data_IF_592011841147
#
_entry.id   IF_592011841147
#
_cell.length_a   1.000
_cell.length_b   1.000
_cell.length_c   1.000
_cell.angle_alpha   90.00
_cell.angle_beta   90.00
_cell.angle_gamma   90.00
#
_symmetry.space_group_name_H-M   'P 1'
#
loop_
_entity.id
_entity.type
_entity.pdbx_description
1 polymer ?
#
# COMPACT_ATOMS: atom_id res chain seq x y z
N UNK A 1 -35.69 32.57 27.80
CA UNK A 1 -34.95 31.10 28.14
C UNK A 1 -34.74 30.04 27.01
N UNK A 2 -33.88 30.25 26.10
CA UNK A 2 -34.43 29.00 24.70
C UNK A 2 -34.07 27.62 24.96
N UNK A 3 -35.02 26.50 24.86
CA UNK A 3 -34.87 25.17 25.24
C UNK A 3 -33.97 24.41 24.35
N UNK A 4 -32.86 24.51 24.60
CA UNK A 4 -31.75 23.55 23.99
C UNK A 4 -32.48 21.96 23.90
N UNK A 5 -33.20 21.99 22.73
CA UNK A 5 -33.41 20.46 22.65
C UNK A 5 -32.47 19.32 22.49
N UNK A 6 -32.71 18.89 23.30
CA UNK A 6 -31.83 17.65 23.29
C UNK A 6 -32.17 16.46 21.93
N UNK A 7 -31.19 16.86 21.01
CA UNK A 7 -31.43 15.57 19.89
C UNK A 7 -31.30 14.31 20.64
N UNK A 8 -32.68 13.18 20.89
CA UNK A 8 -32.60 12.12 21.08
C UNK A 8 -31.53 11.37 19.94
N UNK A 9 -30.18 10.34 20.95
CA UNK A 9 -29.65 9.74 20.17
C UNK A 9 -30.29 8.16 19.67
N UNK A 10 -31.73 8.69 19.17
CA UNK A 10 -32.52 7.38 18.39
C UNK A 10 -32.09 7.54 16.42
N UNK A 11 -31.82 6.87 16.53
CA UNK A 11 -31.31 6.07 14.75
C UNK A 11 -32.61 6.45 14.08
N UNK A 12 -32.17 7.20 12.66
CA UNK A 12 -33.42 7.68 12.38
C UNK A 12 -34.57 6.79 11.97
N UNK A 13 -34.47 5.90 11.66
CA UNK A 13 -34.93 4.57 10.92
C UNK A 13 -35.64 3.24 11.94
N UNK A 14 -35.01 3.68 13.69
CA UNK A 14 -35.44 2.37 14.22
C UNK A 14 -36.77 2.45 14.39
N UNK A 15 -37.97 2.23 14.09
CA UNK A 15 -39.36 2.74 13.92
C UNK A 15 -39.55 1.84 12.48
N UNK A 16 -39.09 2.24 11.33
CA UNK A 16 -38.83 1.82 9.63
C UNK A 16 -38.70 0.28 10.02
N UNK A 17 -39.75 -0.08 9.09
CA UNK A 17 -39.67 -1.86 8.73
C UNK A 17 -38.52 -1.49 7.51
N UNK A 18 -37.76 -2.36 7.47
CA UNK A 18 -36.60 -3.02 6.15
C UNK A 18 -37.31 -3.64 5.32
N UNK A 19 -37.10 -2.94 4.08
CA UNK A 19 -37.87 -2.83 2.90
C UNK A 19 -36.84 -3.51 1.62
N UNK A 20 -35.58 -4.19 2.31
CA UNK A 20 -34.75 -4.70 1.24
C UNK A 20 -34.16 -5.70 1.91
N UNK A 21 -33.70 -6.85 1.05
CA UNK A 21 -33.49 -8.07 1.22
C UNK A 21 -32.28 -8.38 0.43
N UNK A 22 -30.67 -8.74 1.33
CA UNK A 22 -29.63 -9.27 0.43
C UNK A 22 -29.44 -10.67 0.63
N UNK A 23 -29.65 -11.39 -0.34
CA UNK A 23 -29.08 -12.60 -0.88
C UNK A 23 -27.25 -13.46 -0.70
N UNK A 24 -26.87 -13.71 0.21
CA UNK A 24 -25.07 -14.28 0.53
C UNK A 24 -25.15 -15.70 -0.15
N UNK A 25 -24.29 -16.75 -0.51
CA UNK A 25 -23.83 -18.11 -0.60
C UNK A 25 -24.11 -18.43 1.25
N UNK A 26 -23.40 -17.51 1.70
CA UNK A 26 -22.79 -18.37 3.32
C UNK A 26 -24.15 -17.65 4.21
N UNK A 27 -25.26 -17.15 4.05
CA UNK A 27 -26.29 -16.80 5.22
C UNK A 27 -27.89 -17.86 4.61
N UNK A 28 -27.89 -18.47 5.95
CA UNK A 28 -29.10 -19.06 6.30
C UNK A 28 -30.24 -18.28 5.73
N UNK A 29 -30.22 -16.74 6.31
CA UNK A 29 -31.19 -15.70 6.52
C UNK A 29 -30.66 -14.38 5.23
N UNK A 30 -31.44 -13.53 4.70
CA UNK A 30 -31.13 -12.48 3.89
C UNK A 30 -30.68 -11.66 4.94
N UNK A 31 -30.16 -10.37 4.21
CA UNK A 31 -29.45 -9.58 5.04
C UNK A 31 -30.23 -8.60 5.03
N UNK A 32 -31.30 -7.92 5.92
CA UNK A 32 -31.83 -6.72 6.04
C UNK A 32 -31.36 -4.90 5.82
N UNK A 33 -32.16 -4.47 5.34
CA UNK A 33 -31.60 -2.98 4.70
C UNK A 33 -32.81 -2.48 4.25
N UNK A 34 -32.65 -0.87 4.67
CA UNK A 34 -33.32 0.09 4.12
C UNK A 34 -33.35 0.66 3.05
N UNK A 35 -33.95 0.59 1.82
CA UNK A 35 -33.93 1.24 -0.03
C UNK A 35 -33.22 2.71 0.44
N UNK A 36 -33.83 3.66 1.34
CA UNK A 36 -34.18 4.35 1.35
C UNK A 36 -32.05 4.93 1.80
N UNK A 37 -31.33 4.15 2.75
CA UNK A 37 -30.16 4.29 2.54
C UNK A 37 -29.36 3.82 1.21
N UNK A 38 -29.77 2.93 0.79
CA UNK A 38 -29.38 1.99 -0.32
C UNK A 38 -29.11 3.37 -1.62
N UNK A 39 -30.08 3.59 -1.75
CA UNK A 39 -30.14 4.19 -2.81
C UNK A 39 -29.04 5.54 -3.47
N UNK A 40 -29.10 6.12 -2.45
CA UNK A 40 -28.31 7.24 -2.74
C UNK A 40 -26.68 6.82 -2.60
N UNK A 41 -26.22 5.48 -2.06
CA UNK A 41 -24.98 5.19 -2.26
C UNK A 41 -24.29 4.03 -2.80
N UNK A 42 -25.52 3.36 -3.66
CA UNK A 42 -24.94 2.21 -4.48
C UNK A 42 -25.95 2.54 -6.01
N UNK A 43 -25.33 2.82 -6.95
CA UNK A 43 -25.77 2.85 -8.22
C UNK A 43 -26.78 1.68 -8.55
N UNK A 44 -25.85 0.50 -8.59
CA UNK A 44 -27.09 -1.37 -8.48
C UNK A 44 -27.84 -0.92 -8.22
N UNK A 45 -28.26 -0.88 -6.99
CA UNK A 45 -29.43 -0.79 -6.04
C UNK A 45 -30.79 0.31 -6.54
N UNK A 46 -30.76 1.25 -7.86
CA UNK A 46 -31.51 1.81 -8.12
C UNK A 46 -32.33 0.85 -9.55
N UNK A 47 -31.22 0.42 -10.26
CA UNK A 47 -31.95 -0.61 -10.82
C UNK A 47 -32.35 -1.77 -10.71
N UNK A 48 -32.55 -2.20 -9.53
CA UNK A 48 -33.05 -3.71 -9.05
C UNK A 48 -34.02 -3.95 -9.62
N UNK A 49 -35.00 -4.59 -9.50
CA UNK A 49 -36.58 -4.81 -9.83
C UNK A 49 -37.31 -5.06 -8.66
N UNK A 50 -38.52 -4.13 -8.57
CA UNK A 50 -39.57 -4.13 -6.85
C UNK A 50 -40.43 -5.23 -7.21
N UNK A 51 -40.65 -6.47 -5.87
CA UNK A 51 -41.08 -7.29 -6.06
C UNK A 51 -43.13 -6.56 -5.58
N UNK A 52 -43.54 -7.42 -5.90
CA UNK A 52 -45.15 -6.85 -6.03
C UNK A 52 -45.95 -6.66 -4.72
N UNK A 53 -44.91 -6.83 -3.20
CA UNK A 53 -45.19 -6.30 -1.82
C UNK A 53 -44.43 -5.43 -1.79
N UNK A 54 -44.10 -4.54 -2.85
CA UNK A 54 -43.03 -3.22 -2.56
C UNK A 54 -41.73 -3.78 -2.01
N UNK A 55 -41.15 -4.83 -1.78
CA UNK A 55 -39.55 -5.09 -1.05
C UNK A 55 -38.95 -5.67 -2.20
N UNK A 56 -37.91 -5.23 -2.00
CA UNK A 56 -36.80 -5.86 -2.90
C UNK A 56 -35.84 -6.78 -2.87
N UNK A 57 -35.63 -7.32 -3.27
CA UNK A 57 -34.25 -8.86 -3.35
C UNK A 57 -33.35 -8.49 -4.22
N UNK A 58 -31.88 -8.70 -3.68
CA UNK A 58 -30.54 -8.37 -4.23
C UNK A 58 -30.01 -9.69 -3.94
N UNK A 59 -30.02 -10.66 -4.96
CA UNK A 59 -29.32 -12.23 -4.77
C UNK A 59 -27.41 -11.73 -5.50
N UNK A 60 -26.72 -11.68 -3.68
CA UNK A 60 -25.01 -12.13 -4.61
C UNK A 60 -24.47 -13.13 -4.14
N UNK A 61 -25.27 -14.23 -4.30
CA UNK A 61 -24.72 -15.63 -4.09
C UNK A 61 -23.69 -15.73 -5.13
N UNK A 62 -24.13 -15.36 -6.19
CA UNK A 62 -22.96 -15.95 -7.41
C UNK A 62 -22.09 -14.27 -7.76
N UNK A 63 -21.76 -13.37 -6.87
CA UNK A 63 -20.62 -12.40 -6.98
C UNK A 63 -19.74 -13.08 -6.77
N UNK A 64 -18.55 -12.79 -7.36
CA UNK A 64 -17.12 -13.76 -7.44
C UNK A 64 -16.58 -12.37 -7.34
N UNK A 65 -15.63 -11.57 -6.38
CA UNK A 65 -14.51 -10.33 -6.20
C UNK A 65 -13.91 -10.95 -7.14
N UNK A 66 -12.57 -10.30 -8.17
CA UNK A 66 -10.97 -10.27 -8.13
C UNK A 66 -10.60 -10.82 -7.45
N UNK A 67 -9.59 -11.84 -7.87
CA UNK A 67 -9.16 -12.57 -7.14
C UNK A 67 -9.20 -13.97 -6.10
N UNK A 68 -10.63 -13.80 -6.17
CA UNK A 68 -11.39 -14.60 -5.49
C UNK A 68 -12.11 -15.75 -6.10
N UNK A 69 -11.92 -17.38 -5.57
CA UNK A 69 -12.47 -18.61 -6.12
C UNK A 69 -14.22 -18.80 -5.38
N UNK A 70 -14.67 -17.73 -4.27
CA UNK A 70 -16.07 -18.15 -4.10
C UNK A 70 -16.13 -17.04 -3.81
N UNK A 71 -18.05 -16.99 -3.83
CA UNK A 71 -18.87 -16.13 -3.72
C UNK A 71 -18.32 -14.80 -2.57
N UNK A 72 -18.66 -13.73 -2.54
CA UNK A 72 -18.76 -12.90 -1.91
C UNK A 72 -19.56 -12.90 -0.60
N UNK A 73 -18.62 -13.13 0.52
CA UNK A 73 -19.16 -13.51 2.37
C UNK A 73 -19.77 -12.44 2.74
N UNK A 74 -20.86 -12.60 3.67
CA UNK A 74 -22.21 -12.06 4.08
C UNK A 74 -21.22 -11.34 4.99
N UNK A 75 -19.79 -11.51 5.55
CA UNK A 75 -19.28 -10.95 6.51
C UNK A 75 -18.76 -9.27 5.71
N UNK A 76 -18.38 -9.53 4.58
CA UNK A 76 -17.87 -8.46 3.46
C UNK A 76 -18.97 -7.24 3.26
N UNK A 77 -20.43 -8.12 3.19
CA UNK A 77 -21.61 -7.09 2.72
C UNK A 77 -22.12 -6.39 4.02
N UNK A 78 -21.90 -6.82 5.17
CA UNK A 78 -22.72 -6.64 6.73
C UNK A 78 -20.94 -5.25 6.58
N UNK A 79 -20.01 -5.44 6.58
CA UNK A 79 -18.84 -4.53 6.71
C UNK A 79 -19.73 -3.19 5.80
N UNK A 80 -19.82 -3.30 4.71
CA UNK A 80 -19.85 -2.51 3.78
C UNK A 80 -21.50 -1.70 4.25
N UNK A 81 -22.52 -2.58 4.42
CA UNK A 81 -23.71 -1.67 5.27
C UNK A 81 -23.45 -1.19 6.25
N UNK A 82 -22.29 -1.42 7.56
CA UNK A 82 -22.37 -0.93 9.03
C UNK A 82 -21.47 0.31 8.40
N UNK A 83 -20.35 0.49 7.42
CA UNK A 83 -19.84 1.70 6.64
C UNK A 83 -20.80 2.67 6.73
N UNK A 84 -21.89 2.24 5.82
CA UNK A 84 -22.86 3.40 5.24
C UNK A 84 -24.42 4.03 6.02
N UNK A 85 -24.39 2.71 7.50
CA UNK A 85 -25.29 2.89 8.06
C UNK A 85 -24.34 3.51 9.04
N UNK A 86 -23.07 3.60 9.60
CA UNK A 86 -22.45 4.56 10.42
C UNK A 86 -22.93 5.87 10.76
N UNK A 87 -23.39 6.50 9.19
CA UNK A 87 -23.16 8.12 9.15
C UNK A 87 -24.61 8.14 9.63
N UNK A 88 -25.70 7.11 10.28
CA UNK A 88 -27.31 7.41 10.56
C UNK A 88 -27.71 6.90 11.50
N UNK A 89 -26.72 6.01 12.04
CA UNK A 89 -27.33 5.14 13.28
C UNK A 89 -25.41 5.38 14.07
N UNK A 90 -25.66 6.01 15.30
CA UNK A 90 -24.51 6.02 16.25
C UNK A 90 -24.49 4.42 16.67
N UNK A 91 -25.28 3.90 16.87
CA UNK A 91 -24.78 2.69 17.26
C UNK A 91 -23.80 1.68 16.35
N UNK A 92 -23.79 2.17 15.06
CA UNK A 92 -23.37 1.37 14.37
C UNK A 92 -21.86 2.16 14.58
N UNK A 93 -20.62 1.03 14.33
CA UNK A 93 -19.33 1.66 14.10
C UNK A 93 -19.07 1.39 12.34
N UNK A 94 -18.29 2.55 12.24
CA UNK A 94 -17.72 2.61 10.96
C UNK A 94 -16.58 1.67 10.97
N UNK A 95 -16.52 0.88 10.18
CA UNK A 95 -15.05 -0.30 10.02
C UNK A 95 -14.08 0.23 10.20
N UNK A 96 -12.94 -0.19 10.96
CA UNK A 96 -11.89 0.14 11.42
C UNK A 96 -10.83 -0.75 10.48
N UNK A 97 -9.72 -0.08 9.85
CA UNK A 97 -8.88 -0.93 9.06
C UNK A 97 -7.12 -0.94 9.41
N UNK A 98 -6.77 -1.55 10.90
CA UNK A 98 -5.38 -1.63 10.87
C UNK A 98 -4.53 -1.71 9.82
N UNK A 99 -4.51 -2.65 9.66
CA UNK A 99 -3.87 -3.03 8.37
C UNK A 99 -4.40 -3.25 7.02
N UNK A 100 -4.21 -3.25 5.48
CA UNK A 100 -4.62 -3.27 4.09
C UNK A 100 -4.47 -5.14 4.02
N UNK A 101 -5.36 -5.32 4.85
CA UNK A 101 -5.45 -6.68 4.92
C UNK A 101 -6.51 -7.54 3.80
N UNK A 102 -6.43 -8.68 3.41
CA UNK A 102 -7.49 -8.97 2.30
C UNK A 102 -8.90 -9.12 2.67
N UNK A 103 -9.46 -8.73 4.16
CA UNK A 103 -10.51 -8.48 4.38
C UNK A 103 -10.84 -6.58 3.42
N UNK A 104 -9.90 -6.14 4.29
CA UNK A 104 -10.12 -4.37 3.18
C UNK A 104 -10.42 -4.50 2.07
N UNK A 105 -9.44 -5.34 1.64
CA UNK A 105 -9.60 -5.77 0.27
C UNK A 105 -10.44 -6.06 -0.54
N UNK A 106 -11.10 -7.00 -0.20
CA UNK A 106 -12.42 -7.93 -0.42
C UNK A 106 -13.89 -6.12 -0.44
N UNK A 107 -13.71 -5.50 0.79
CA UNK A 107 -14.22 -4.99 0.94
C UNK A 107 -14.27 -3.86 -0.12
N UNK A 108 -13.72 -3.40 -0.61
CA UNK A 108 -13.11 -2.33 -1.68
C UNK A 108 -13.02 -2.84 -2.39
N UNK A 109 -12.93 -3.91 -3.37
CA UNK A 109 -13.33 -4.92 -4.46
C UNK A 109 -14.92 -4.46 -4.74
N UNK A 110 -15.90 -5.03 -3.65
CA UNK A 110 -17.09 -5.05 -3.31
C UNK A 110 -17.85 -3.79 -3.05
N UNK A 111 -17.83 -2.99 -2.83
CA UNK A 111 -17.96 -1.49 -2.86
C UNK A 111 -17.67 -0.72 -4.40
N UNK A 112 -16.70 -1.36 -5.25
CA UNK A 112 -16.38 -1.11 -6.30
C UNK A 112 -17.74 -1.66 -7.17
N UNK A 113 -17.05 -2.52 -6.81
CA UNK A 113 -18.48 -3.82 -8.08
C UNK A 113 -20.01 -3.34 -7.92
N UNK A 114 -20.24 -3.22 -6.52
CA UNK A 114 -21.92 -2.50 -6.18
C UNK A 114 -21.91 -0.90 -6.56
N UNK A 115 -20.86 -0.28 -7.60
CA UNK A 115 -21.08 1.30 -7.46
C UNK A 115 -21.09 1.96 -6.86
N UNK A 116 -20.68 1.72 -5.76
CA UNK A 116 -20.71 2.04 -4.21
C UNK A 116 -20.22 3.97 -5.01
N UNK A 117 -21.10 5.00 -4.24
CA UNK A 117 -20.90 6.45 -4.52
C UNK A 117 -20.02 6.81 -3.87
N UNK A 118 -19.48 7.68 -4.80
CA UNK A 118 -17.81 8.90 -4.49
C UNK A 118 -17.91 9.11 -3.10
N UNK A 119 -19.10 9.48 -2.70
CA UNK A 119 -19.07 10.08 -1.34
C UNK A 119 -18.70 9.06 0.05
N UNK A 120 -19.07 7.94 -0.37
CA UNK A 120 -18.91 6.49 0.28
C UNK A 120 -17.57 5.86 0.27
N UNK A 121 -17.36 6.01 -1.35
CA UNK A 121 -15.52 5.41 -1.24
C UNK A 121 -14.82 6.61 -0.70
N UNK A 122 -15.07 7.64 -0.63
CA UNK A 122 -14.28 9.13 -0.29
C UNK A 122 -13.91 8.28 1.30
N UNK A 123 -14.82 8.63 2.02
CA UNK A 123 -14.78 8.54 3.64
C UNK A 123 -14.38 7.05 3.42
N UNK A 124 -14.55 5.91 3.47
CA UNK A 124 -13.77 4.80 3.34
C UNK A 124 -12.45 5.08 3.35
N UNK A 125 -11.60 5.85 2.12
CA UNK A 125 -10.44 5.88 2.15
C UNK A 125 -9.99 6.91 2.97
N UNK A 126 -10.35 8.23 3.90
CA UNK A 126 -10.69 9.12 4.59
C UNK A 126 -10.38 8.13 6.03
N UNK A 127 -11.09 6.53 6.44
CA UNK A 127 -11.32 5.72 7.40
C UNK A 127 -9.73 5.08 7.15
N UNK A 128 -9.18 4.44 6.22
CA UNK A 128 -8.26 3.81 5.92
C UNK A 128 -7.06 4.69 5.94
N UNK A 129 -6.78 5.76 5.68
CA UNK A 129 -5.83 6.58 5.53
C UNK A 129 -5.86 7.54 7.13
N UNK A 130 -6.41 7.57 7.63
CA UNK A 130 -6.85 8.98 9.00
C UNK A 130 -6.15 7.93 10.46
N UNK A 131 -5.26 6.31 9.82
CA UNK A 131 -5.38 5.93 10.93
C UNK A 131 -3.13 5.40 11.15
N UNK A 132 -3.05 6.33 11.98
CA UNK A 132 -1.70 6.42 12.28
C UNK A 132 -0.89 5.10 11.93
N UNK A 133 -1.27 4.11 12.49
CA UNK A 133 -0.83 2.76 12.66
C UNK A 133 -1.36 1.71 11.41
N UNK A 134 -1.79 2.48 10.42
CA UNK A 134 -1.59 1.65 9.07
C UNK A 134 -0.92 0.86 8.59
N UNK A 135 -1.06 -0.66 8.70
CA UNK A 135 0.36 -1.49 7.62
C UNK A 135 -0.26 -1.88 6.77
N UNK A 136 1.17 -2.27 5.78
CA UNK A 136 1.21 -3.32 5.03
C UNK A 136 1.51 -4.78 5.05
N UNK A 137 0.58 -5.35 4.85
CA UNK A 137 1.24 -6.89 5.40
C UNK A 137 1.89 -7.30 3.79
N UNK A 138 2.98 -7.95 4.65
CA UNK A 138 3.78 -8.38 3.54
C UNK A 138 4.18 -9.99 4.03
N UNK A 139 3.88 -10.77 3.18
CA UNK A 139 4.19 -12.74 3.62
C UNK A 139 5.05 -12.83 2.46
N UNK A 140 6.31 -13.28 2.77
CA UNK A 140 7.66 -13.63 2.48
C UNK A 140 7.79 -15.38 2.59
N UNK A 141 7.02 -15.84 1.16
CA UNK A 141 7.30 -17.28 1.32
C UNK A 141 9.34 -17.21 1.09
N UNK A 142 9.64 -18.29 2.10
CA UNK A 142 11.27 -18.82 1.94
C UNK A 142 12.06 -19.05 0.15
N UNK A 143 12.74 -18.91 0.12
CA UNK A 143 13.68 -19.63 -0.70
C UNK A 143 13.83 -20.94 -0.39
N UNK A 144 12.81 -21.82 -0.72
CA UNK A 144 13.05 -23.32 -0.57
C UNK A 144 13.37 -23.41 -1.87
N UNK A 145 14.56 -23.98 -1.05
CA UNK A 145 16.26 -24.06 -2.33
C UNK A 145 15.91 -24.45 -3.54
N UNK A 146 15.70 -23.87 -4.98
CA UNK A 146 15.43 -24.23 -5.74
C UNK A 146 16.80 -24.91 -6.55
N UNK A 147 17.28 -25.74 -6.14
CA UNK A 147 18.37 -26.61 -6.80
C UNK A 147 18.13 -26.57 -7.99
N UNK A 148 18.96 -26.09 -8.45
CA UNK A 148 19.14 -25.77 -10.31
C UNK A 148 19.19 -27.54 -10.85
N UNK A 149 18.52 -27.94 -11.50
CA UNK A 149 17.93 -29.58 -11.95
C UNK A 149 20.09 -29.87 -12.63
N UNK A 150 21.01 -30.28 -11.82
CA UNK A 150 21.98 -30.91 -12.38
C UNK A 150 22.94 -31.51 -11.19
N UNK A 151 23.05 -32.42 -11.15
CA UNK A 151 23.71 -32.98 -10.39
C UNK A 151 23.27 -34.03 -9.59
N UNK A 152 23.42 -35.68 -9.92
CA UNK A 152 23.25 -36.57 -9.49
C UNK A 152 24.28 -36.98 -8.00
N UNK A 153 23.05 -37.24 -6.96
CA UNK A 153 23.64 -37.08 -5.42
C UNK A 153 23.04 -37.46 -4.39
N UNK A 154 22.57 -38.15 -4.90
CA UNK A 154 22.60 -39.37 -3.64
C UNK A 154 21.13 -38.88 -1.98
N UNK A 155 20.36 -39.05 -1.78
CA UNK A 155 19.55 -39.68 -0.96
C UNK A 155 19.86 -38.85 0.51
N UNK A 156 20.20 -37.28 0.33
CA UNK A 156 19.36 -36.70 1.48
C UNK A 156 18.29 -36.63 1.34
N UNK A 157 17.28 -36.52 2.00
CA UNK A 157 16.03 -35.94 1.82
C UNK A 157 16.03 -33.92 2.35
N UNK A 158 15.60 -33.10 1.56
CA UNK A 158 16.01 -32.06 1.24
C UNK A 158 14.89 -31.56 3.01
N UNK A 159 15.92 -30.54 3.17
CA UNK A 159 15.32 -29.75 5.19
C UNK A 159 13.95 -29.38 3.80
N UNK A 160 12.66 -29.56 5.25
CA UNK A 160 11.57 -28.86 4.74
C UNK A 160 11.45 -27.45 4.79
N UNK A 161 10.81 -26.71 4.04
CA UNK A 161 11.14 -25.58 3.53
C UNK A 161 10.95 -24.89 4.63
N UNK A 162 10.94 -23.41 5.09
CA UNK A 162 10.78 -22.51 6.08
C UNK A 162 9.42 -21.81 6.31
N UNK A 163 8.61 -21.79 7.28
CA UNK A 163 7.61 -21.31 7.06
C UNK A 163 7.11 -20.02 6.38
N UNK A 164 6.40 -19.57 6.02
CA UNK A 164 6.30 -18.13 5.55
C UNK A 164 6.54 -16.99 6.22
N UNK A 165 7.12 -16.56 6.56
CA UNK A 165 7.70 -14.61 6.69
C UNK A 165 6.41 -13.67 6.61
N UNK A 166 6.07 -13.71 7.99
CA UNK A 166 5.14 -12.41 8.27
C UNK A 166 5.19 -11.15 8.62
N UNK A 167 5.33 -9.90 7.89
CA UNK A 167 5.41 -8.66 8.44
C UNK A 167 4.49 -7.85 8.32
N UNK A 168 4.09 -6.90 9.03
CA UNK A 168 2.97 -6.20 9.00
C UNK A 168 4.20 -4.53 9.14
N UNK A 169 4.16 -3.92 7.56
CA UNK A 169 5.16 -2.86 7.93
C UNK A 169 4.35 -1.67 8.15
N UNK A 170 4.32 -0.39 8.98
CA UNK A 170 3.47 0.76 9.19
C UNK A 170 3.83 1.58 8.18
N UNK A 171 2.90 2.09 7.28
CA UNK A 171 2.99 2.66 6.41
C UNK A 171 3.62 4.38 6.53
N UNK A 172 3.63 4.55 7.69
CA UNK A 172 4.11 6.25 7.95
C UNK A 172 4.58 5.72 9.32
N UNK A 173 5.98 6.87 9.66
CA UNK A 173 6.91 7.64 10.87
C UNK A 173 7.63 6.34 11.10
N UNK A 174 8.01 4.84 9.95
CA UNK A 174 9.09 3.82 9.80
C UNK A 174 9.41 4.10 8.94
N UNK A 175 10.82 3.91 8.70
CA UNK A 175 11.74 3.54 7.71
C UNK A 175 12.49 2.32 8.17
N UNK A 176 11.75 1.36 7.08
CA UNK A 176 12.12 -0.03 7.42
C UNK A 176 13.63 -0.29 5.94
N UNK A 177 15.41 -1.11 6.66
CA UNK A 177 16.20 -1.38 5.70
C UNK A 177 16.61 -2.55 5.91
N UNK A 178 17.87 -3.11 5.03
CA UNK A 178 18.48 -4.49 5.30
C UNK A 178 19.98 -3.42 5.81
N UNK A 179 20.44 -4.23 6.60
CA UNK A 179 21.92 -3.85 7.12
C UNK A 179 22.77 -5.04 7.75
N UNK A 180 23.89 -5.50 7.23
CA UNK A 180 24.45 -7.15 7.68
C UNK A 180 23.57 -8.44 7.56
N UNK A 181 22.81 -8.64 6.76
CA UNK A 181 21.81 -9.47 6.78
C UNK A 181 20.31 -9.58 7.91
N UNK A 182 20.46 -8.30 8.41
CA UNK A 182 18.89 -7.83 9.17
C UNK A 182 18.17 -6.87 8.85
N UNK A 183 16.71 -7.45 9.22
CA UNK A 183 15.95 -6.53 8.78
C UNK A 183 15.85 -5.58 10.02
N UNK A 184 15.70 -4.18 9.78
CA UNK A 184 15.58 -2.80 11.17
C UNK A 184 14.72 -2.10 10.70
N UNK A 185 14.26 -1.43 11.47
CA UNK A 185 13.65 0.25 11.81
C UNK A 185 13.65 1.14 12.23
N UNK A 186 13.74 2.43 11.61
CA UNK A 186 13.81 3.95 12.38
C UNK A 186 12.39 4.46 12.46
N UNK A 187 12.34 4.95 13.74
CA UNK A 187 10.94 6.12 13.63
C UNK A 187 11.69 7.24 13.09
N UNK A 188 10.69 8.12 12.36
CA UNK A 188 10.35 9.14 12.02
C UNK A 188 9.46 10.33 12.38
N UNK A 189 10.07 11.07 13.32
CA UNK A 189 11.29 11.96 12.80
C UNK A 189 12.11 10.53 14.00
N UNK A 190 13.68 11.13 13.68
CA UNK A 190 14.52 10.14 14.46
C UNK A 190 14.52 10.13 15.93
N UNK A 191 14.21 9.11 16.82
CA UNK A 191 13.23 9.45 18.21
C UNK A 191 14.02 8.47 19.20
N UNK A 192 14.98 7.52 18.75
CA UNK A 192 15.51 6.73 19.83
C UNK A 192 16.21 5.73 18.74
N UNK A 193 16.67 4.27 19.15
CA UNK A 193 18.02 3.92 18.41
C UNK A 193 17.32 2.92 17.54
N UNK A 194 17.58 2.34 16.62
CA UNK A 194 17.48 1.56 15.64
C UNK A 194 16.83 -0.02 16.62
N UNK A 195 16.15 -0.54 15.66
CA UNK A 195 15.08 -1.28 16.37
C UNK A 195 15.25 -2.76 15.23
N UNK A 196 15.86 -3.91 15.85
CA UNK A 196 15.87 -4.81 14.93
C UNK A 196 14.48 -5.88 14.61
N UNK A 197 14.06 -5.25 13.81
CA UNK A 197 12.53 -6.39 13.38
C UNK A 197 12.33 -7.71 13.11
N UNK A 198 13.70 -8.47 12.23
CA UNK A 198 13.93 -9.54 11.42
C UNK A 198 15.30 -9.78 11.99
N UNK A 199 16.04 -10.87 13.04
CA UNK A 199 17.36 -11.19 13.24
C UNK A 199 17.82 -11.73 12.05
N UNK A 200 19.23 -11.74 11.65
CA UNK A 200 20.32 -12.24 10.70
C UNK A 200 20.07 -13.48 10.72
N UNK A 201 19.63 -14.71 11.56
CA UNK A 201 19.74 -16.21 11.34
C UNK A 201 18.09 -16.45 10.53
N UNK A 202 17.41 -15.63 11.46
CA UNK A 202 15.81 -15.70 10.97
C UNK A 202 16.03 -14.88 9.61
N UNK A 203 16.59 -14.37 9.11
CA UNK A 203 16.44 -13.21 7.84
C UNK A 203 16.53 -14.04 6.55
N UNK A 204 17.83 -14.27 6.68
CA UNK A 204 18.88 -15.32 5.73
C UNK A 204 18.08 -16.10 4.79
N UNK A 205 16.94 -17.06 5.17
CA UNK A 205 16.04 -17.71 3.99
C UNK A 205 15.04 -17.04 3.50
N UNK A 206 14.76 -15.63 3.58
CA UNK A 206 13.99 -14.89 2.97
C UNK A 206 14.45 -13.31 2.60
N UNK A 207 15.49 -13.21 2.48
CA UNK A 207 17.00 -11.98 2.33
C UNK A 207 16.08 -11.48 0.13
N UNK A 208 16.28 -12.78 -0.40
CA UNK A 208 15.95 -12.49 -1.88
C UNK A 208 14.91 -12.36 -1.98
N UNK A 209 13.93 -12.93 -1.38
CA UNK A 209 12.73 -13.06 -1.66
C UNK A 209 11.76 -11.85 -1.35
N UNK A 210 11.94 -11.09 -0.32
CA UNK A 210 11.90 -10.11 0.98
C UNK A 210 11.36 -8.69 -0.66
N UNK A 211 12.30 -8.39 -1.50
CA UNK A 211 12.35 -7.60 -2.24
C UNK A 211 10.78 -7.56 -2.99
N UNK A 212 11.07 -8.71 -3.10
CA UNK A 212 10.12 -9.39 -4.52
C UNK A 212 8.09 -9.15 -3.96
N UNK A 213 8.41 -9.80 -2.89
CA UNK A 213 6.93 -9.71 -1.62
C UNK A 213 6.74 -8.41 -1.35
N UNK A 214 7.32 -7.37 -0.96
CA UNK A 214 7.14 -5.75 -0.59
C UNK A 214 6.58 -5.29 -2.02
N UNK A 215 7.37 -6.01 -3.17
CA UNK A 215 7.10 -5.21 -4.54
C UNK A 215 5.59 -5.41 -5.00
N UNK A 216 5.31 -7.04 -4.44
CA UNK A 216 4.00 -7.75 -4.91
C UNK A 216 2.46 -6.83 -4.10
N UNK A 217 2.91 -6.56 -3.06
CA UNK A 217 2.23 -6.16 -1.76
C UNK A 217 2.06 -4.71 -2.62
N UNK A 218 2.91 -4.03 -2.35
CA UNK A 218 2.50 -2.51 -2.80
C UNK A 218 1.74 -2.40 -4.10
N UNK A 219 2.00 -3.32 -5.80
CA UNK A 219 1.63 -3.14 -6.61
C UNK A 219 0.19 -3.94 -6.49
N UNK A 220 0.34 -4.36 -5.45
CA UNK A 220 -1.50 -5.62 -5.65
C UNK A 220 -2.34 -3.34 -5.42
N UNK A 221 -1.92 -2.99 -3.78
CA UNK A 221 -2.42 -1.91 -3.30
C UNK A 221 -2.53 -0.58 -4.02
N UNK A 222 -1.75 -0.53 -4.71
CA UNK A 222 -1.71 0.57 -5.62
C UNK A 222 -2.69 0.60 -6.99
N UNK A 223 -2.54 -0.89 -7.65
CA UNK A 223 -3.42 -1.25 -8.86
C UNK A 223 -5.24 -0.93 -7.84
N UNK A 224 -4.96 -1.45 -6.93
CA UNK A 224 -6.76 -1.64 -6.47
C UNK A 224 -7.01 -0.13 -6.38
N UNK A 225 -5.96 0.82 -5.37
CA UNK A 225 -6.38 2.20 -5.05
C UNK A 225 -6.70 3.12 -6.65
N UNK A 226 -5.74 2.81 -7.32
CA UNK A 226 -5.44 3.46 -8.81
C UNK A 226 -7.79 3.07 -9.19
N UNK A 227 -7.52 2.05 -9.39
CA UNK A 227 -8.83 1.16 -10.08
C UNK A 227 -10.32 2.09 -9.09
N UNK A 228 -9.67 1.99 -7.38
CA UNK A 228 -11.24 2.48 -7.48
C UNK A 228 -11.16 3.93 -7.04
N UNK A 229 -10.14 4.63 -7.23
CA UNK A 229 -9.84 6.09 -7.49
C UNK A 229 -9.62 6.92 -5.77
N UNK A 230 -9.10 6.04 -5.14
CA UNK A 230 -8.57 6.33 -3.77
C UNK A 230 -7.44 6.80 -3.79
N UNK A 231 -7.57 8.16 -4.28
CA UNK A 231 -6.20 9.38 -4.33
C UNK A 231 -5.32 9.20 -3.25
N UNK A 232 -5.63 9.60 -2.16
CA UNK A 232 -5.30 9.83 -0.78
C UNK A 232 -4.22 8.51 -0.06
N UNK A 233 -4.84 7.29 -0.53
CA UNK A 233 -4.42 6.08 -0.44
C UNK A 233 -3.06 6.17 -1.15
N UNK A 234 -3.30 6.11 -2.47
CA UNK A 234 -2.35 6.44 -3.54
C UNK A 234 -1.26 6.90 -2.91
N UNK A 235 -1.09 8.18 -2.66
CA UNK A 235 -0.03 9.40 -2.24
C UNK A 235 0.20 8.28 -1.08
N UNK A 236 -0.19 7.86 0.07
CA UNK A 236 0.44 7.29 0.89
C UNK A 236 1.06 5.69 0.82
N UNK A 237 0.94 4.87 -0.04
CA UNK A 237 1.91 3.89 -0.73
C UNK A 237 2.72 4.62 -1.29
N UNK A 238 2.35 5.53 -2.46
CA UNK A 238 3.68 6.06 -3.12
C UNK A 238 4.84 6.80 -1.99
N UNK A 239 4.60 7.43 -1.32
CA UNK A 239 5.39 8.07 -0.20
C UNK A 239 5.92 7.15 0.71
N UNK A 240 5.03 5.79 0.82
CA UNK A 240 6.20 4.95 1.38
C UNK A 240 6.98 4.12 0.43
N UNK A 241 6.98 4.02 -0.80
CA UNK A 241 7.58 3.70 -1.35
C UNK A 241 8.76 4.34 -1.76
N UNK A 242 8.83 5.67 -2.19
CA UNK A 242 9.62 6.37 -2.17
C UNK A 242 10.53 6.92 -0.91
N UNK A 243 10.57 6.52 0.61
CA UNK A 243 10.81 6.73 1.79
C UNK A 243 12.08 5.12 1.63
N UNK A 244 11.59 4.41 1.08
CA UNK A 244 12.65 3.23 1.12
C UNK A 244 13.07 3.36 -0.33
N UNK A 245 13.01 3.91 -1.04
CA UNK A 245 14.20 3.99 -2.47
C UNK A 245 15.28 4.42 -1.58
N UNK A 246 16.51 3.50 -0.81
CA UNK A 246 17.47 3.85 -0.32
C UNK A 246 19.16 3.97 -1.05
N UNK A 247 19.93 4.20 -1.32
CA UNK A 247 20.96 3.95 -1.77
C UNK A 247 21.77 2.38 -1.34
N UNK A 248 22.27 2.33 -2.86
CA UNK A 248 23.06 0.59 -2.25
C UNK A 248 21.85 -0.53 -1.82
N UNK A 249 22.61 -1.37 -0.72
CA UNK A 249 22.09 -3.00 -0.84
C UNK A 249 21.33 -2.85 0.39
N UNK A 250 20.77 -1.50 1.21
CA UNK A 250 20.37 -1.49 1.77
C UNK A 250 18.61 -1.02 1.83
N UNK A 251 18.13 -0.74 0.61
CA UNK A 251 16.88 -0.69 -0.22
C UNK A 251 16.43 -2.22 0.05
N UNK A 252 14.95 -1.86 0.23
CA UNK A 252 14.00 -2.83 -0.12
C UNK A 252 13.47 -2.70 -1.21
N UNK A 253 13.48 -2.17 -1.68
CA UNK A 253 12.38 -2.01 -3.37
C UNK A 253 13.20 -1.41 -4.46
N UNK A 254 14.34 -1.12 -4.37
CA UNK A 254 14.97 -0.27 -5.31
C UNK A 254 15.64 -1.00 -6.45
N UNK A 255 15.31 -2.19 -6.47
CA UNK A 255 15.61 -3.42 -7.65
C UNK A 255 14.74 -3.67 -8.00
N UNK A 256 13.11 -3.58 -7.38
CA UNK A 256 11.91 -4.32 -7.18
C UNK A 256 11.16 -2.97 -7.91
N UNK A 257 11.34 -1.57 -8.23
CA UNK A 257 10.48 -0.81 -8.84
C UNK A 257 9.46 -0.73 -10.02
N UNK A 258 10.22 -1.55 -11.08
CA UNK A 258 9.62 -1.99 -12.13
C UNK A 258 8.55 -3.30 -11.64
N UNK A 259 8.75 -3.90 -10.92
CA UNK A 259 7.39 -4.59 -10.11
C UNK A 259 6.44 -4.25 -9.55
N UNK A 260 7.26 -2.85 -9.02
CA UNK A 260 5.72 -2.18 -8.00
C UNK A 260 4.68 -1.04 -9.38
N UNK A 261 5.42 -0.50 -10.09
CA UNK A 261 4.78 -0.01 -11.65
C UNK A 261 4.39 -0.76 -12.95
N UNK A 262 3.89 -1.92 -12.03
CA UNK A 262 3.53 -2.56 -13.24
C UNK A 262 2.32 -1.80 -14.23
N UNK A 263 2.15 -2.17 -15.52
CA UNK A 263 1.27 -2.07 -16.38
C UNK A 263 -0.33 -1.73 -15.85
N UNK A 264 -0.32 -2.38 -15.33
CA UNK A 264 -1.92 -2.50 -14.46
C UNK A 264 -2.23 -1.14 -13.61
N UNK A 265 -0.81 -0.87 -12.42
CA UNK A 265 -0.47 0.13 -11.65
C UNK A 265 -0.56 1.44 -12.86
N UNK A 266 -0.17 1.31 -13.40
CA UNK A 266 0.11 2.59 -14.36
C UNK A 266 -1.08 2.74 -15.06
N UNK A 267 -1.88 1.89 -15.84
CA UNK A 267 -2.98 2.15 -16.64
C UNK A 267 -4.66 2.57 -14.98
N UNK A 268 -4.47 2.26 -14.55
CA UNK A 268 -5.32 2.57 -13.48
C UNK A 268 -4.98 3.95 -12.72
N UNK A 269 -3.67 4.57 -12.85
CA UNK A 269 -3.21 5.93 -12.32
C UNK A 269 -3.92 7.23 -12.25
N UNK A 270 -4.45 7.98 -11.27
CA UNK A 270 -5.16 8.93 -11.49
C UNK A 270 -4.25 10.29 -12.36
N UNK A 271 -4.96 10.75 -13.23
CA UNK A 271 -4.24 11.40 -14.17
C UNK A 271 -3.54 12.79 -13.55
N UNK A 272 -3.99 13.16 -12.14
CA UNK A 272 -3.41 14.26 -11.24
C UNK A 272 -2.11 13.52 -10.96
N UNK A 273 -1.82 12.62 -10.54
CA UNK A 273 -0.63 11.63 -9.49
C UNK A 273 0.01 11.76 -10.84
N UNK A 274 -0.66 11.25 -12.02
CA UNK A 274 0.97 11.13 -13.42
C UNK A 274 1.46 12.59 -13.77
N UNK A 275 0.21 13.62 -13.76
CA UNK A 275 0.71 14.78 -13.72
C UNK A 275 1.81 15.33 -12.63
N UNK A 276 1.06 15.31 -11.50
CA UNK A 276 2.12 15.77 -10.07
C UNK A 276 3.59 15.18 -10.33
N UNK A 277 3.72 13.30 -10.50
CA UNK A 277 5.10 13.05 -11.21
C UNK A 277 5.82 13.00 -12.01
N UNK A 278 4.83 13.94 -13.53
CA UNK A 278 5.31 14.52 -14.59
C UNK A 278 6.13 16.01 -14.26
N UNK A 279 5.53 16.65 -13.70
CA UNK A 279 5.71 18.29 -13.41
C UNK A 279 6.74 18.22 -12.32
N UNK A 280 6.32 17.44 -11.14
CA UNK A 280 7.32 17.64 -10.08
C UNK A 280 8.29 16.42 -9.76
N UNK A 281 9.75 16.50 -9.57
CA UNK A 281 10.35 15.62 -9.25
C UNK A 281 10.05 14.37 -8.05
N UNK A 282 8.55 14.73 -7.63
CA UNK A 282 8.34 13.71 -6.16
C UNK A 282 7.90 12.45 -6.53
N UNK A 283 7.66 11.74 -8.18
CA UNK A 283 7.88 11.07 -8.51
C UNK A 283 9.19 10.04 -8.44
N UNK A 284 9.96 11.15 -8.66
CA UNK A 284 11.89 10.11 -9.23
C UNK A 284 12.34 10.84 -8.58
N UNK A 285 12.59 12.00 -8.58
CA UNK A 285 13.38 13.17 -7.84
C UNK A 285 14.00 12.49 -6.19
N UNK A 286 14.86 12.59 -6.13
CA UNK A 286 15.72 11.86 -4.74
C UNK A 286 14.27 13.30 -3.83
N UNK A 287 14.42 12.22 -2.49
CA UNK A 287 14.34 13.80 -1.27
C UNK A 287 15.64 14.09 -0.90
N UNK A 288 15.79 15.37 -1.73
CA UNK A 288 17.08 16.16 -1.17
C UNK A 288 17.52 16.31 -0.01
N UNK A 289 18.55 15.74 0.46
CA UNK A 289 19.18 16.38 1.28
C UNK A 289 20.19 16.74 0.33
N UNK A 290 20.35 18.31 0.09
CA UNK A 290 21.60 18.58 -0.12
C UNK A 290 22.46 19.22 1.07
N UNK A 291 23.78 18.83 0.78
CA UNK A 291 24.98 19.34 2.04
C UNK A 291 25.89 20.16 1.20
N UNK A 292 25.43 21.65 0.89
CA UNK A 292 26.93 22.57 0.84
C UNK A 292 27.79 22.22 1.84
N UNK A 293 29.15 21.82 1.12
CA UNK A 293 30.34 22.06 1.93
C UNK A 293 31.04 23.70 1.71
N UNK A 294 30.88 24.21 2.33
CA UNK A 294 31.54 25.36 2.41
C UNK A 294 33.45 25.57 2.39
N UNK A 295 34.01 26.36 1.73
CA UNK A 295 35.52 25.96 1.90
C UNK A 295 36.26 25.70 3.23
N UNK A 296 35.59 26.26 4.38
CA UNK A 296 35.87 25.92 6.11
C UNK A 296 35.64 24.59 6.13
N UNK A 297 36.30 23.86 6.82
CA UNK A 297 36.24 22.71 7.41
C UNK A 297 34.65 21.87 8.14
N UNK A 298 33.74 22.48 8.18
CA UNK A 298 32.82 22.20 8.31
C UNK A 298 31.19 22.50 7.36
N UNK A 299 31.22 20.90 6.83
CA UNK A 299 30.12 20.55 5.83
C UNK A 299 28.86 21.04 6.58
N UNK A 300 27.85 21.24 6.05
CA UNK A 300 26.49 21.95 6.58
C UNK A 300 25.45 20.90 5.94
N UNK A 301 25.11 19.72 6.15
CA UNK A 301 23.87 19.00 5.62
C UNK A 301 22.84 19.77 5.86
N UNK A 302 21.63 20.08 5.00
CA UNK A 302 20.79 20.54 4.96
C UNK A 302 19.46 19.90 4.86
N UNK A 303 19.34 18.61 5.36
CA UNK A 303 18.15 17.89 5.11
C UNK A 303 16.52 18.63 5.19
N UNK A 304 15.81 17.95 4.22
CA UNK A 304 15.00 18.90 4.14
C UNK A 304 13.43 17.46 3.98
N UNK A 305 13.58 16.63 4.26
CA UNK A 305 12.90 15.45 4.71
C UNK A 305 13.44 14.85 5.66
N UNK A 306 12.27 14.68 6.84
CA UNK A 306 12.17 13.76 7.74
C UNK A 306 12.66 12.73 7.63
N UNK A 307 12.32 11.95 6.49
CA UNK A 307 13.13 10.71 6.56
C UNK A 307 14.45 10.38 6.07
N UNK A 308 15.10 11.76 5.41
CA UNK A 308 16.35 12.17 5.22
C UNK A 308 16.80 12.15 6.40
N UNK A 309 16.67 13.07 7.22
CA UNK A 309 17.34 13.36 8.55
C UNK A 309 17.66 12.18 9.32
N UNK A 310 16.54 10.90 9.27
CA UNK A 310 16.05 9.93 10.35
C UNK A 310 17.72 8.88 9.86
N UNK A 311 17.44 8.83 8.79
CA UNK A 311 18.53 7.99 7.90
C UNK A 311 20.25 8.37 8.38
N UNK A 312 20.50 9.60 9.01
CA UNK A 312 21.79 9.64 9.47
C UNK A 312 21.44 9.92 10.77
N UNK A 313 20.59 8.93 11.42
CA UNK A 313 20.24 9.30 13.03
C UNK A 313 20.41 10.40 13.41
N UNK A 314 19.76 11.51 12.91
CA UNK A 314 19.43 13.07 12.89
C UNK A 314 18.29 13.53 13.15
N UNK A 315 17.60 14.55 14.04
CA UNK A 315 16.73 14.88 14.29
C UNK A 315 16.24 16.14 12.82
N UNK A 316 15.23 16.43 12.13
CA UNK A 316 15.00 17.77 11.27
C UNK A 316 16.02 18.71 11.21
N UNK A 317 16.67 19.49 10.95
CA UNK A 317 17.02 20.70 10.63
C UNK A 317 18.27 20.32 11.67
N UNK A 318 19.22 19.23 11.82
CA UNK A 318 20.24 19.20 12.58
C UNK A 318 21.51 19.50 11.24
N UNK A 319 22.58 19.89 11.88
CA UNK A 319 23.82 20.35 11.54
C UNK A 319 24.96 19.04 11.56
N UNK A 320 25.54 18.56 10.83
CA UNK A 320 26.80 17.72 11.25
C UNK A 320 28.36 18.41 10.29
N UNK A 321 29.18 18.07 10.97
CA UNK A 321 30.22 18.99 10.53
C UNK A 321 30.76 17.63 10.02
N UNK A 322 32.27 17.18 8.49
CA UNK A 322 32.53 16.73 8.33
C UNK A 322 33.05 15.48 8.40
N UNK A 323 33.86 15.63 9.67
CA UNK A 323 34.67 14.80 10.89
C UNK A 323 33.72 13.37 11.65
N UNK A 324 32.62 13.86 11.82
CA UNK A 324 31.50 13.32 12.26
C UNK A 324 31.33 12.28 11.04
N UNK A 325 30.84 13.21 10.18
CA UNK A 325 29.99 12.04 8.99
C UNK A 325 31.32 10.79 8.66
N UNK A 326 32.72 11.13 8.83
CA UNK A 326 34.07 10.44 7.88
C UNK A 326 33.67 9.29 8.90
N UNK A 327 33.43 9.17 9.97
CA UNK A 327 33.17 8.28 10.92
C UNK A 327 32.18 7.00 10.79
N UNK A 328 30.86 7.84 10.21
CA UNK A 328 29.69 6.99 9.88
C UNK A 328 29.81 5.70 8.23
N UNK A 329 30.77 5.65 8.40
CA UNK A 329 31.30 4.53 6.99
C UNK A 329 30.41 4.24 5.56
N UNK A 330 29.82 5.32 5.94
CA UNK A 330 28.37 5.79 4.44
C UNK A 330 29.07 6.76 3.53
N UNK A 331 30.07 7.02 3.46
CA UNK A 331 30.80 8.68 2.45
C UNK A 331 32.23 8.26 1.86
N UNK A 332 32.53 8.51 0.72
CA UNK A 332 33.91 8.24 -0.08
C UNK A 332 34.00 10.00 -0.66
N UNK A 333 35.39 10.58 -0.16
CA UNK A 333 35.49 11.50 -0.57
C UNK A 333 35.69 11.66 -1.61
N UNK A 334 35.47 12.52 -3.04
CA UNK A 334 35.33 12.51 -4.52
C UNK A 334 36.78 13.41 -3.87
N UNK A 335 37.59 13.50 -5.73
CA UNK A 335 38.99 13.77 -5.82
C UNK A 335 39.04 15.46 -5.96
N UNK A 336 37.98 16.31 -6.20
CA UNK A 336 38.23 17.60 -6.71
C UNK A 336 36.72 18.50 -5.71
N UNK A 337 36.83 19.43 -5.01
CA UNK A 337 36.40 20.56 -3.80
C UNK A 337 34.63 19.74 -3.81
N UNK A 338 34.32 19.32 -2.76
CA UNK A 338 32.93 19.89 -1.65
C UNK A 338 31.56 20.04 -2.40
N UNK A 339 31.35 19.36 -2.43
CA UNK A 339 29.82 19.37 -2.82
C UNK A 339 29.42 17.70 -2.54
N UNK A 340 29.17 17.57 -1.21
CA UNK A 340 28.54 16.43 -1.00
C UNK A 340 26.86 16.16 -1.09
N UNK A 341 26.24 15.75 -2.29
CA UNK A 341 24.98 15.69 -2.95
C UNK A 341 24.81 14.42 -2.07
N UNK A 342 23.83 13.98 -1.16
CA UNK A 342 23.49 12.96 -0.36
C UNK A 342 22.21 12.88 -0.68
N UNK A 343 21.52 12.63 -1.29
CA UNK A 343 19.99 12.07 -1.54
C UNK A 343 20.01 10.82 -0.66
N UNK A 344 18.75 11.03 -0.38
CA UNK A 344 17.90 9.81 0.55
C UNK A 344 16.49 9.59 -0.26
N UNK A 345 16.43 8.38 -0.51
CA UNK A 345 14.79 8.23 -1.60
C UNK A 345 15.06 8.70 -2.63
N UNK A 346 13.85 8.41 -3.49
CA UNK A 346 14.07 8.66 -5.13
C UNK A 346 15.35 7.91 -5.53
N UNK A 347 15.17 7.80 -6.86
CA UNK A 347 16.33 7.50 -8.34
C UNK A 347 16.83 8.24 -8.34
N UNK A 348 18.34 7.89 -8.21
CA UNK A 348 19.24 8.53 -9.86
C UNK A 348 18.62 8.70 -10.74
N UNK A 349 19.01 9.47 -11.83
CA UNK A 349 18.90 9.41 -13.14
C UNK A 349 19.15 8.40 -13.96
N UNK A 350 20.01 7.46 -13.90
CA UNK A 350 20.57 6.58 -14.72
C UNK A 350 19.60 5.44 -13.80
N UNK A 351 19.27 5.26 -12.73
CA UNK A 351 18.59 4.15 -12.13
C UNK A 351 17.33 4.57 -12.51
N UNK A 352 16.84 5.87 -12.94
CA UNK A 352 15.40 6.27 -13.18
C UNK A 352 15.44 5.89 -14.90
N UNK A 353 15.92 6.32 -15.32
CA UNK A 353 16.17 6.07 -17.23
C UNK A 353 16.25 4.40 -17.02
N UNK A 354 16.80 3.49 -16.29
CA UNK A 354 16.96 2.22 -15.96
C UNK A 354 15.27 1.36 -15.93
N UNK A 355 14.93 1.93 -14.44
CA UNK A 355 13.22 1.60 -14.28
C UNK A 355 12.10 1.62 -15.49
N UNK A 356 12.88 3.15 -16.08
CA UNK A 356 11.79 3.81 -17.19
C UNK A 356 11.85 2.52 -18.57
N UNK A 357 13.49 2.17 -18.61
CA UNK A 357 13.12 0.85 -19.63
C UNK A 357 12.88 -0.16 -19.70
N UNK A 358 13.37 -0.54 -17.85
CA UNK A 358 12.10 -1.84 -18.03
C UNK A 358 11.02 -2.06 -17.63
N UNK A 359 10.14 -1.31 -17.42
CA UNK A 359 8.75 -0.89 -17.39
C UNK A 359 8.30 -0.71 -18.97
N UNK A 360 9.02 0.14 -19.52
CA UNK A 360 8.77 -0.05 -21.08
C UNK A 360 8.98 -1.39 -21.89
N UNK A 361 9.96 -1.86 -21.52
CA UNK A 361 10.32 -3.20 -22.24
C UNK A 361 9.29 -4.68 -21.38
N UNK A 362 8.66 -4.31 -20.53
CA UNK A 362 7.51 -5.21 -19.98
C UNK A 362 6.39 -4.80 -20.58
N UNK A 363 6.25 -3.05 -21.25
CA UNK A 363 5.15 -3.44 -21.83
C UNK A 363 4.94 -3.68 -23.33
N UNK A 364 5.91 -3.41 -23.91
CA UNK A 364 5.95 -4.28 -25.52
C UNK A 364 6.68 -5.76 -25.45
N UNK A 365 6.76 -6.00 -24.42
CA UNK A 365 6.96 -7.44 -24.48
C UNK A 365 5.10 -8.43 -24.40
N UNK A 366 4.32 -7.73 -23.33
CA UNK A 366 3.09 -8.12 -23.24
C UNK A 366 2.45 -7.84 -24.52
N UNK A 367 2.92 -6.39 -24.70
CA UNK A 367 1.80 -6.48 -26.12
C UNK A 367 2.66 -7.47 -27.46
N UNK A 368 3.54 -7.56 -27.38
CA UNK A 368 4.07 -8.64 -28.40
C UNK A 368 3.54 -9.91 -27.92
N UNK A 369 3.05 -10.58 -27.11
CA UNK A 369 2.79 -11.71 -26.51
C UNK A 369 1.11 -11.74 -26.79
N UNK A 370 0.46 -10.66 -26.39
CA UNK A 370 -1.15 -10.66 -26.89
C UNK A 370 -1.09 -10.27 -28.64
N UNK A 371 -0.35 -10.02 -29.39
CA UNK A 371 -0.32 -9.79 -30.54
C UNK A 371 -0.38 -11.55 -31.21
N UNK A 372 0.64 -12.03 -30.78
CA UNK A 372 0.85 -13.45 -31.18
C UNK A 372 -0.20 -14.08 -30.60
N UNK A 373 -0.92 -14.33 -29.58
CA UNK A 373 -2.09 -14.70 -29.18
C UNK A 373 -3.14 -14.66 -29.79
N UNK A 374 -3.59 -13.84 -30.37
CA UNK A 374 -4.45 -13.35 -31.16
C UNK A 374 -4.13 -13.08 -32.22
N UNK A 375 -3.34 -13.86 -33.47
CA UNK A 375 -2.82 -14.37 -34.27
C UNK A 375 -2.99 -15.56 -34.34
N UNK A 376 -3.29 -16.43 -33.43
CA UNK A 376 -3.56 -17.60 -33.55
C UNK A 376 -4.25 -18.09 -32.91
N UNK A 377 -5.56 -17.42 -32.78
CA UNK A 377 -7.24 -17.72 -32.60
C UNK A 377 -7.29 -17.42 -34.25
#
# INVERSE_FOLDING_TARGET
MSLKRRRSEDFLLANEPTDFNIITADSELPLEAHLIVLLPCSRLVRDLPRDTSGKTSWDLSKLVLEGHSSPVPSAVVRQWLDHLYSRIDISRQAPTFPSLSEDGRSLLLFADAVGTSTAIMRALCEALTSQPGLTLPVVVNGAGGGAAAGGDGADAAAPPPPPPLQLDLVLRGKLYYLLAGEMRVLTVPYSGPQQVVVASADFVPYKDALPGAMAAALESWLYLAGRVGLVALLRLLLNFFQSHLLPGQASLLLNSTAQVFSRRVLECMPHELLVEGFVSERLWGPQLGLADVPASNQLTLIMRSPHAATWFGLGPESKLTGDAMCQQNVFHKGANSNVLRVSVGGLTPEQHQQAVRAVMGQLEGEEGARGAAARRQ
#
